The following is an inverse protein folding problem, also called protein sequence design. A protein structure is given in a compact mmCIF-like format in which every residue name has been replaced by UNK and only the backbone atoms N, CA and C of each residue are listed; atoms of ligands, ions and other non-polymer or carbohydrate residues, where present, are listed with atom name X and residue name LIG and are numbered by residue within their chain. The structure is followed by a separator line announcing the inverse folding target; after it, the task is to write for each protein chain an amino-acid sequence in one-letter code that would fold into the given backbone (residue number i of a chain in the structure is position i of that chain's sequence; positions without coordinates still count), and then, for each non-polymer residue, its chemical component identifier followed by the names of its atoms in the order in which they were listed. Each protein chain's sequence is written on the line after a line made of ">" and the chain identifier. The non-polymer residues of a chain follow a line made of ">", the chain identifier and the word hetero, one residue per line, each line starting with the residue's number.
data_IF_543866480313
#
_entry.id   IF_543866480313
#
_cell.length_a   1.000
_cell.length_b   1.000
_cell.length_c   1.000
_cell.angle_alpha   90.00
_cell.angle_beta   90.00
_cell.angle_gamma   90.00
#
_symmetry.space_group_name_H-M   'P 1'
#
loop_
_entity.id
_entity.type
_entity.pdbx_description
1 polymer ?
#
# COMPACT_ATOMS: atom_id res chain seq x y z
N UNK A 1 -26.11 -22.09 19.07
CA UNK A 1 -24.93 -22.63 18.34
C UNK A 1 -24.71 -20.90 17.96
N UNK A 2 -23.28 -20.36 18.47
CA UNK A 2 -22.81 -19.39 18.26
C UNK A 2 -21.58 -19.94 17.09
N UNK A 3 -21.64 -19.26 15.66
CA UNK A 3 -20.33 -19.86 15.15
C UNK A 3 -19.35 -19.02 14.88
N UNK A 4 -18.14 -19.37 15.96
CA UNK A 4 -17.18 -18.82 16.31
C UNK A 4 -16.23 -19.00 15.18
N UNK A 5 -15.42 -17.96 14.43
CA UNK A 5 -14.85 -18.25 13.34
C UNK A 5 -13.27 -17.74 13.37
N UNK A 6 -12.46 -18.30 13.45
CA UNK A 6 -10.60 -18.46 13.49
C UNK A 6 -10.34 -17.50 12.20
N UNK A 7 -10.30 -16.37 12.67
CA UNK A 7 -10.00 -15.42 11.53
C UNK A 7 -8.61 -15.51 11.04
N UNK A 8 -7.68 -15.70 12.28
CA UNK A 8 -6.38 -15.81 12.12
C UNK A 8 -6.00 -17.09 10.91
N UNK A 9 -6.74 -18.20 11.19
CA UNK A 9 -6.56 -19.30 10.56
C UNK A 9 -7.12 -19.15 9.39
N UNK A 10 -7.81 -18.59 9.06
CA UNK A 10 -8.57 -18.48 7.30
C UNK A 10 -7.91 -17.56 6.98
N UNK A 11 -7.03 -16.06 7.59
CA UNK A 11 -6.35 -15.49 6.75
C UNK A 11 -4.72 -16.58 6.44
N UNK A 12 -4.86 -17.26 7.48
CA UNK A 12 -3.35 -18.27 6.73
C UNK A 12 -3.68 -19.04 5.94
N UNK A 13 -4.91 -19.62 5.30
CA UNK A 13 -5.81 -20.52 4.51
C UNK A 13 -5.59 -19.88 3.33
N UNK A 14 -6.06 -18.62 3.18
CA UNK A 14 -6.05 -17.36 2.05
C UNK A 14 -4.39 -16.57 1.49
N UNK A 15 -3.86 -16.52 2.41
CA UNK A 15 -2.57 -16.65 2.08
C UNK A 15 -1.77 -17.63 1.45
N UNK A 16 -1.95 -18.85 1.99
CA UNK A 16 -1.45 -20.14 0.82
C UNK A 16 -2.20 -20.33 -0.35
N UNK A 17 -3.54 -20.04 -0.43
CA UNK A 17 -4.16 -19.79 -1.85
C UNK A 17 -3.33 -18.65 -2.88
N UNK A 18 -3.23 -17.48 -2.49
CA UNK A 18 -2.69 -16.60 -2.83
C UNK A 18 -1.43 -16.82 -3.54
N UNK A 19 -0.32 -17.45 -3.07
CA UNK A 19 1.03 -18.21 -3.36
C UNK A 19 1.86 -16.99 -4.21
N UNK A 20 1.36 -16.10 -3.22
CA UNK A 20 2.14 -14.44 -3.50
C UNK A 20 3.34 -14.00 -2.44
N UNK A 21 4.42 -14.38 -1.92
CA UNK A 21 5.41 -13.80 -0.64
C UNK A 21 5.58 -12.88 -1.68
N UNK A 22 6.19 -11.79 -0.64
CA UNK A 22 6.77 -10.55 -0.90
C UNK A 22 8.29 -11.11 -0.73
N UNK A 23 8.66 -10.40 -1.84
CA UNK A 23 10.35 -10.47 -1.81
C UNK A 23 10.98 -9.03 -1.47
N UNK A 24 12.28 -9.15 -1.11
CA UNK A 24 12.46 -8.42 -0.82
C UNK A 24 13.32 -7.67 -1.96
N UNK A 25 13.79 -8.39 -2.91
CA UNK A 25 14.53 -8.32 -3.93
C UNK A 25 13.96 -7.42 -5.25
N UNK A 26 12.73 -8.07 -5.37
CA UNK A 26 11.37 -7.19 -5.98
C UNK A 26 11.39 -5.99 -5.45
N UNK A 27 11.06 -5.25 -4.29
CA UNK A 27 11.27 -4.71 -3.66
C UNK A 27 12.55 -3.19 -3.85
N UNK A 28 13.35 -4.27 -4.09
CA UNK A 28 15.09 -3.17 -3.87
C UNK A 28 14.77 -2.96 -5.40
N UNK A 29 14.27 -3.88 -6.56
CA UNK A 29 14.29 -3.41 -7.85
C UNK A 29 13.12 -2.03 -8.24
N UNK A 30 12.20 -2.23 -7.44
CA UNK A 30 11.11 -1.36 -7.67
C UNK A 30 11.26 0.09 -6.85
N UNK A 31 12.38 0.32 -5.79
CA UNK A 31 12.82 1.48 -5.00
C UNK A 31 13.11 2.61 -6.67
N UNK A 32 13.71 2.58 -7.31
CA UNK A 32 13.82 3.48 -8.16
C UNK A 32 12.97 3.91 -8.99
N UNK A 33 11.47 2.91 -9.49
CA UNK A 33 10.08 3.77 -9.68
C UNK A 33 9.49 4.23 -8.69
N UNK A 34 9.49 3.85 -7.41
CA UNK A 34 8.98 4.36 -6.36
C UNK A 34 9.42 6.19 -6.14
N UNK A 35 10.31 5.86 -5.84
CA UNK A 35 11.26 7.51 -5.68
C UNK A 35 10.22 8.84 -6.46
N UNK A 36 10.01 8.17 -7.98
CA UNK A 36 9.86 9.14 -8.67
C UNK A 36 8.37 9.63 -8.03
N UNK A 37 7.53 8.76 -7.63
CA UNK A 37 5.98 9.05 -7.11
C UNK A 37 6.04 9.37 -5.94
N UNK A 38 6.94 9.61 -5.25
CA UNK A 38 7.08 10.08 -3.51
C UNK A 38 7.00 11.42 -3.92
N UNK A 39 6.33 12.42 -2.77
CA UNK A 39 6.20 13.14 -2.31
C UNK A 39 4.39 14.31 -2.16
N UNK A 40 3.29 13.88 -3.11
CA UNK A 40 2.53 14.54 -3.23
C UNK A 40 1.26 13.81 -3.69
N UNK A 41 1.53 12.59 -2.66
CA UNK A 41 0.25 11.53 -3.08
C UNK A 41 -1.33 11.74 -2.42
N UNK A 42 -2.13 12.44 -3.22
CA UNK A 42 -3.05 12.87 -2.46
C UNK A 42 -3.88 11.50 -1.38
N UNK A 43 -3.45 10.34 -1.84
CA UNK A 43 -3.51 9.48 -0.84
C UNK A 43 -2.93 9.33 0.19
N UNK A 44 -1.88 10.24 0.55
CA UNK A 44 -1.25 10.22 2.00
C UNK A 44 -1.22 11.27 2.46
N UNK A 45 -1.93 12.25 1.88
CA UNK A 45 -2.53 13.63 2.42
C UNK A 45 -3.90 13.10 3.28
N UNK A 46 -5.02 12.33 2.82
CA UNK A 46 -5.89 11.34 2.97
C UNK A 46 -5.67 10.71 4.49
N UNK A 47 -4.71 10.06 4.53
CA UNK A 47 -3.90 8.68 5.37
C UNK A 47 -3.83 9.73 6.57
N UNK A 48 -3.14 10.77 6.55
CA UNK A 48 -2.83 11.64 7.48
C UNK A 48 -3.74 12.27 8.31
N UNK A 49 -4.35 12.95 7.34
CA UNK A 49 -5.68 13.42 7.94
C UNK A 49 -5.90 13.06 9.25
N UNK A 50 -6.64 11.56 8.47
CA UNK A 50 -7.49 10.50 9.66
C UNK A 50 -6.51 10.02 10.65
N UNK A 51 -5.20 10.25 10.32
CA UNK A 51 -4.39 9.37 11.13
C UNK A 51 -4.77 10.21 12.17
N UNK A 52 -4.76 11.78 12.35
CA UNK A 52 -4.89 12.77 13.31
C UNK A 52 -3.40 12.70 14.41
N UNK A 53 -2.52 12.63 13.74
CA UNK A 53 -0.90 12.83 14.56
C UNK A 53 -1.11 14.18 14.59
N UNK A 54 -0.69 14.23 15.91
CA UNK A 54 -0.77 15.83 16.84
C UNK A 54 0.93 16.72 16.98
N UNK A 55 0.83 17.85 16.94
CA UNK A 55 2.29 18.06 17.39
C UNK A 55 3.47 17.63 17.96
N UNK A 56 4.56 17.64 17.95
CA UNK A 56 5.48 16.83 18.86
C UNK A 56 5.36 15.13 18.87
N UNK A 57 4.44 14.16 18.55
CA UNK A 57 4.31 13.21 18.68
C UNK A 57 5.00 12.08 17.57
N UNK A 58 5.66 11.22 18.38
CA UNK A 58 7.15 10.18 17.53
C UNK A 58 5.95 9.28 16.80
N UNK A 59 6.36 9.18 15.66
CA UNK A 59 5.58 8.15 14.95
C UNK A 59 6.53 6.59 14.38
N UNK A 60 6.29 5.41 14.25
CA UNK A 60 6.26 4.21 13.59
C UNK A 60 5.89 4.31 12.20
N UNK A 61 6.48 3.64 11.39
CA UNK A 61 5.63 4.30 9.93
C UNK A 61 6.40 2.45 9.38
N UNK A 62 5.77 1.54 9.53
CA UNK A 62 6.13 0.20 9.30
C UNK A 62 5.79 -0.37 8.02
N UNK A 63 6.76 -0.30 7.33
CA UNK A 63 6.70 -1.02 5.85
C UNK A 63 6.80 0.42 4.97
N UNK A 64 7.59 1.01 5.59
CA UNK A 64 7.85 2.66 4.68
C UNK A 64 7.82 3.09 3.41
N UNK A 65 8.34 1.92 3.02
CA UNK A 65 9.03 1.83 1.60
C UNK A 65 9.75 2.94 1.08
N UNK A 66 9.64 4.08 -0.45
CA UNK A 66 10.53 4.90 -0.28
C UNK A 66 9.85 6.20 0.22
N UNK A 67 9.26 6.56 1.87
CA UNK A 67 8.71 7.13 2.29
C UNK A 67 7.04 7.92 1.85
N UNK A 68 6.49 7.81 1.35
CA UNK A 68 5.22 8.24 1.35
C UNK A 68 4.45 8.46 2.61
N UNK A 69 4.66 8.03 3.71
CA UNK A 69 4.01 9.18 4.87
C UNK A 69 5.35 9.29 5.74
N UNK A 70 6.53 8.66 5.63
CA UNK A 70 7.56 9.11 6.66
C UNK A 70 7.95 10.84 6.24
N UNK A 71 8.39 11.03 4.46
CA UNK A 71 8.66 12.63 4.43
C UNK A 71 7.87 13.58 4.17
N UNK A 72 6.54 13.75 3.95
CA UNK A 72 5.55 14.85 5.17
C UNK A 72 5.30 14.22 6.53
N UNK A 73 5.24 13.53 7.28
CA UNK A 73 5.44 13.36 8.45
C UNK A 73 7.37 14.51 9.10
N UNK A 74 8.06 14.20 7.92
CA UNK A 74 9.62 14.29 8.65
C UNK A 74 9.67 16.12 8.21
N UNK A 75 8.93 16.31 7.45
CA UNK A 75 8.38 17.87 6.72
C UNK A 75 7.91 18.91 7.73
N UNK A 76 7.00 17.98 8.49
CA UNK A 76 5.96 18.61 9.94
C UNK A 76 6.86 18.55 10.79
N UNK A 77 8.10 18.26 11.21
CA UNK A 77 8.76 18.33 12.25
C UNK A 77 8.80 16.93 13.27
N UNK A 78 7.73 16.04 12.91
CA UNK A 78 7.72 14.90 13.66
C UNK A 78 9.01 14.11 13.26
N UNK A 79 9.76 13.00 15.07
CA UNK A 79 10.33 12.16 14.54
C UNK A 79 9.76 10.78 13.89
N UNK A 80 10.57 10.18 12.74
CA UNK A 80 9.53 8.96 12.34
C UNK A 80 10.64 7.69 12.37
N UNK A 81 10.15 6.89 12.53
CA UNK A 81 11.07 5.52 12.99
C UNK A 81 10.47 4.93 11.38
N UNK A 82 11.15 4.79 10.85
CA UNK A 82 11.38 4.47 9.27
C UNK A 82 11.24 3.35 9.11
N UNK A 83 10.28 1.79 8.93
CA UNK A 83 11.24 0.59 9.41
C UNK A 83 10.33 0.03 7.80
N UNK A 84 11.30 -0.97 7.08
CA UNK A 84 11.00 -1.60 5.79
C UNK A 84 12.33 -2.68 5.89
N UNK A 85 11.56 -4.04 4.92
CA UNK A 85 12.38 -5.18 5.05
C UNK A 85 13.72 -5.15 3.35
N UNK A 86 13.05 -3.79 2.79
CA UNK A 86 13.92 -3.73 2.00
C UNK A 86 14.77 -2.48 1.55
N UNK A 87 16.21 -2.77 1.78
CA UNK A 87 17.25 -1.74 1.81
C UNK A 87 17.39 -0.88 1.23
N UNK A 88 16.78 -1.40 -0.45
CA UNK A 88 16.90 0.14 -1.44
C UNK A 88 15.66 1.02 -0.85
N UNK A 89 14.33 0.72 -0.32
CA UNK A 89 13.23 1.36 -0.03
C UNK A 89 14.36 2.42 0.88
N UNK A 90 14.42 1.99 1.96
CA UNK A 90 15.35 2.75 2.84
C UNK A 90 16.36 3.70 2.22
N UNK A 91 17.05 3.18 1.20
CA UNK A 91 17.70 4.12 0.63
C UNK A 91 17.60 5.26 0.06
N UNK A 92 16.40 5.11 -0.87
CA UNK A 92 15.90 5.98 -1.73
C UNK A 92 14.82 7.06 -0.71
N UNK A 93 14.11 6.60 0.47
CA UNK A 93 13.61 7.68 1.38
C UNK A 93 14.77 8.58 2.00
N UNK A 94 15.59 7.83 2.52
CA UNK A 94 17.14 8.88 2.96
C UNK A 94 17.54 9.27 2.02
N UNK A 95 17.83 8.94 0.79
CA UNK A 95 18.18 10.02 -0.49
C UNK A 95 17.11 11.32 -0.53
N UNK A 96 15.72 10.77 -0.54
CA UNK A 96 15.54 12.02 -0.73
C UNK A 96 14.82 12.99 0.47
N UNK A 97 15.00 12.19 1.88
CA UNK A 97 15.11 12.99 2.48
C UNK A 97 16.00 14.29 2.64
N UNK A 98 17.57 13.69 2.81
CA UNK A 98 18.62 14.25 2.56
C UNK A 98 18.18 15.59 1.19
N UNK A 99 18.11 15.09 0.52
CA UNK A 99 17.61 16.25 -1.03
C UNK A 99 16.90 17.51 -0.24
N UNK A 100 15.90 17.26 0.75
CA UNK A 100 14.64 17.92 1.60
C UNK A 100 15.70 18.29 2.57
N UNK A 101 16.90 18.53 2.89
CA UNK A 101 17.16 18.57 4.55
C UNK A 101 16.53 18.32 5.49
N UNK A 102 15.81 16.94 5.81
CA UNK A 102 14.79 16.81 6.64
C UNK A 102 15.24 15.10 7.09
N UNK A 103 16.34 15.00 6.94
CA UNK A 103 17.01 13.40 7.18
C UNK A 103 17.44 13.10 8.85
N UNK A 104 17.36 15.01 9.36
CA UNK A 104 17.91 14.38 10.88
C UNK A 104 16.21 13.69 12.02
N UNK A 105 15.11 13.73 10.81
CA UNK A 105 14.15 13.69 11.38
C UNK A 105 13.31 12.36 11.26
N UNK A 106 14.42 11.70 10.46
CA UNK A 106 14.08 10.23 10.34
C UNK A 106 14.94 8.81 10.47
N UNK A 107 14.54 8.27 11.05
CA UNK A 107 15.51 6.57 11.73
C UNK A 107 15.32 5.91 11.15
N UNK A 108 15.61 5.69 9.75
CA UNK A 108 15.74 4.20 9.10
C UNK A 108 15.89 2.76 9.50
N UNK A 109 15.36 2.07 9.33
CA UNK A 109 15.55 0.53 10.58
C UNK A 109 15.27 -0.55 9.46
N UNK A 110 15.98 -1.27 8.96
CA UNK A 110 15.88 -2.20 8.14
C UNK A 110 15.08 -3.57 9.09
N UNK A 111 14.18 -3.86 8.41
CA UNK A 111 12.74 -4.48 9.83
C UNK A 111 12.03 -5.39 8.90
N UNK A 112 11.50 -6.32 9.00
CA UNK A 112 10.58 -7.19 8.46
C UNK A 112 9.55 -7.03 9.71
N UNK A 113 8.42 -8.00 9.33
CA UNK A 113 7.22 -7.99 10.10
C UNK A 113 7.34 -9.43 10.76
N UNK A 114 8.39 -10.54 10.63
CA UNK A 114 8.85 -12.06 11.38
C UNK A 114 9.60 -11.18 12.06
N UNK A 115 10.19 -10.26 12.39
CA UNK A 115 11.65 -10.53 12.78
C UNK A 115 10.62 -9.88 14.27
N UNK A 116 12.06 -10.00 15.28
CA UNK A 116 12.19 -9.91 16.72
C UNK A 116 12.29 -8.29 17.43
N UNK A 117 11.30 -7.76 16.85
CA UNK A 117 11.40 -6.06 17.40
C UNK A 117 11.52 -5.31 18.89
N UNK A 118 11.61 -6.50 19.73
CA UNK A 118 12.33 -6.06 21.07
C UNK A 118 13.62 -6.73 21.03
N UNK A 119 14.45 -7.82 20.29
CA UNK A 119 15.67 -7.44 19.74
C UNK A 119 16.25 -6.21 18.89
N UNK A 120 15.83 -5.87 17.79
CA UNK A 120 15.91 -5.19 16.87
C UNK A 120 15.86 -3.53 17.72
N UNK A 121 15.41 -3.19 18.46
CA UNK A 121 15.18 -2.11 19.46
C UNK A 121 14.31 -1.11 18.96
N UNK A 122 13.17 -1.65 18.06
CA UNK A 122 11.93 -1.05 17.73
C UNK A 122 11.44 -0.35 18.86
N UNK A 123 11.46 1.20 18.77
CA UNK A 123 10.55 1.85 19.97
C UNK A 123 9.48 2.28 20.22
N UNK A 124 9.05 2.27 21.24
CA UNK A 124 7.24 2.59 21.63
C UNK A 124 6.85 3.92 21.11
N UNK A 125 6.27 4.80 19.97
CA UNK A 125 6.07 5.68 19.79
C UNK A 125 4.37 6.16 20.47
N UNK A 126 4.28 7.41 20.15
CA UNK A 126 2.80 8.00 19.96
C UNK A 126 1.97 7.11 18.81
N UNK A 127 2.57 7.32 17.88
CA UNK A 127 1.54 6.89 16.63
C UNK A 127 2.16 5.94 15.76
N UNK A 128 1.55 4.90 15.82
CA UNK A 128 1.75 3.56 14.75
C UNK A 128 1.80 3.82 13.63
N UNK A 129 1.40 3.32 12.75
CA UNK A 129 1.41 2.96 11.56
C UNK A 129 2.13 1.94 10.19
N UNK A 130 0.87 1.57 9.73
CA UNK A 130 0.87 0.53 8.74
C UNK A 130 0.42 0.78 7.29
N UNK A 131 1.20 1.47 6.50
CA UNK A 131 0.15 2.11 5.39
C UNK A 131 0.57 0.75 4.21
N UNK A 132 -0.70 0.47 3.46
CA UNK A 132 -0.73 -0.82 2.86
C UNK A 132 0.34 -1.99 2.84
N UNK A 133 1.17 -2.11 3.96
CA UNK A 133 2.10 -2.85 3.96
C UNK A 133 1.95 -4.65 5.39
N UNK A 134 0.83 -4.16 5.55
CA UNK A 134 0.55 -5.23 6.72
C UNK A 134 -0.10 -6.35 6.33
N UNK A 135 -0.36 -7.02 5.30
CA UNK A 135 -0.79 -8.04 4.79
C UNK A 135 0.01 -9.47 4.64
N UNK A 136 0.83 -9.36 5.71
CA UNK A 136 1.69 -10.53 6.32
C UNK A 136 0.83 -11.88 6.31
N UNK A 137 1.91 -12.85 6.29
CA UNK A 137 1.46 -14.28 6.18
C UNK A 137 0.94 -14.71 7.79
N UNK A 138 1.08 -13.83 8.69
CA UNK A 138 0.99 -13.50 10.07
C UNK A 138 0.18 -11.94 10.66
N UNK A 139 -0.70 -11.93 10.05
CA UNK A 139 -1.30 -10.57 9.82
C UNK A 139 -1.73 -10.46 11.51
N UNK A 140 -2.56 -11.11 12.15
CA UNK A 140 -2.76 -11.24 13.78
C UNK A 140 -1.61 -11.04 14.46
N UNK A 141 -0.50 -11.79 14.58
CA UNK A 141 1.09 -11.26 14.98
C UNK A 141 1.13 -9.98 14.97
N UNK A 142 1.21 -9.24 13.50
CA UNK A 142 1.52 -7.93 13.19
C UNK A 142 1.07 -7.12 13.19
N UNK A 143 -0.16 -6.88 13.84
CA UNK A 143 -1.60 -6.13 14.16
C UNK A 143 -0.79 -5.85 15.94
N UNK A 144 -0.73 -7.45 16.77
CA UNK A 144 -0.22 -7.03 17.79
C UNK A 144 0.94 -6.57 17.78
N UNK A 145 1.80 -6.50 17.35
CA UNK A 145 3.05 -5.70 17.24
C UNK A 145 2.95 -4.44 17.07
N UNK A 146 2.07 -4.30 16.22
CA UNK A 146 1.78 -2.64 16.13
C UNK A 146 1.23 -2.16 17.17
N UNK A 147 0.14 -2.76 17.88
CA UNK A 147 -0.67 -1.98 18.91
C UNK A 147 0.60 -1.91 19.76
N UNK A 148 1.34 -2.56 20.15
CA UNK A 148 2.63 -3.14 21.36
C UNK A 148 3.30 -1.72 21.06
N UNK A 149 3.45 -0.75 19.93
CA UNK A 149 4.76 -0.17 19.89
C UNK A 149 3.91 1.19 19.61
N UNK A 150 2.49 1.49 20.27
CA UNK A 150 1.84 2.63 20.00
C UNK A 150 1.35 3.00 21.19
N UNK A 151 1.99 4.27 22.09
CA UNK A 151 1.20 4.82 23.00
C UNK A 151 -0.18 5.24 22.70
N UNK A 152 -0.52 5.72 21.88
CA UNK A 152 -2.19 6.01 21.65
C UNK A 152 -3.08 6.08 20.44
N UNK A 153 -2.71 5.86 19.56
CA UNK A 153 -2.79 5.55 17.91
C UNK A 153 -2.29 4.54 17.14
N UNK A 154 -3.18 3.30 17.02
CA UNK A 154 -2.76 2.93 15.52
C UNK A 154 -3.84 3.06 14.22
N UNK A 155 -2.77 3.29 13.06
CA UNK A 155 -3.51 3.65 11.53
C UNK A 155 -3.26 2.03 10.67
N UNK A 156 -4.15 1.76 10.38
CA UNK A 156 -3.40 0.81 9.11
C UNK A 156 -4.31 1.47 7.78
N UNK A 157 -3.85 0.64 6.30
CA UNK A 157 -4.97 0.02 5.83
C UNK A 157 -4.50 -0.88 4.48
N UNK A 158 -5.76 -1.43 4.40
CA UNK A 158 -5.45 -2.37 3.76
C UNK A 158 -6.61 -2.44 2.64
N UNK A 159 -6.61 -3.54 2.08
CA UNK A 159 -7.76 -3.68 0.50
C UNK A 159 -9.10 -3.86 0.92
N UNK A 160 -9.70 -3.55 -0.08
CA UNK A 160 -11.46 -3.35 -0.28
C UNK A 160 -11.48 -4.59 -0.31
N UNK A 161 -11.10 -5.58 -1.11
CA UNK A 161 -12.00 -6.22 -1.95
C UNK A 161 -11.03 -6.54 -3.32
N UNK A 162 -10.84 -5.73 -4.20
CA UNK A 162 -10.59 -5.62 -5.42
C UNK A 162 -8.28 -5.19 -5.59
N UNK A 163 -7.64 -6.15 -6.34
CA UNK A 163 -6.45 -5.94 -6.77
C UNK A 163 -6.05 -4.39 -6.62
N UNK A 164 -5.46 -3.69 -6.20
CA UNK A 164 -4.78 -2.67 -6.24
C UNK A 164 -4.20 -2.10 -7.67
N UNK A 165 -3.63 -3.43 -7.90
CA UNK A 165 -2.38 -4.04 -8.90
C UNK A 165 -2.42 -3.80 -10.61
N UNK A 166 -4.24 -4.19 -10.66
CA UNK A 166 -4.35 -4.71 -11.87
C UNK A 166 -5.80 -3.32 -12.07
N UNK A 167 -6.46 -2.89 -13.61
CA UNK A 167 -7.07 -1.61 -13.53
C UNK A 167 -8.18 -3.04 -13.97
N UNK A 168 -9.28 -2.89 -12.64
CA UNK A 168 -10.37 -3.57 -13.08
C UNK A 168 -11.54 -3.57 -14.04
N UNK A 169 -11.80 -1.96 -14.87
CA UNK A 169 -12.56 -2.04 -16.08
C UNK A 169 -11.77 -2.61 -17.26
N UNK A 170 -10.15 -3.13 -17.27
CA UNK A 170 -9.78 -4.10 -18.66
C UNK A 170 -9.74 -4.99 -18.01
N UNK A 171 -9.38 -5.65 -16.48
CA UNK A 171 -9.86 -7.14 -16.34
C UNK A 171 -11.35 -7.58 -16.70
N UNK A 172 -12.56 -6.92 -16.33
CA UNK A 172 -13.45 -7.28 -17.00
C UNK A 172 -14.00 -7.02 -18.15
N UNK A 173 -13.03 -6.01 -18.80
CA UNK A 173 -13.78 -5.74 -20.87
C UNK A 173 -12.66 -7.27 -21.26
N UNK A 174 -11.65 -7.36 -20.29
CA UNK A 174 -10.99 -9.11 -20.59
C UNK A 174 -12.07 -10.45 -20.59
N UNK A 175 -13.03 -9.94 -19.89
CA UNK A 175 -14.04 -11.24 -19.98
C UNK A 175 -13.54 -12.12 -18.51
N UNK A 176 -12.92 -11.35 -17.73
CA UNK A 176 -12.14 -12.02 -16.49
C UNK A 176 -13.67 -11.43 -15.09
N UNK A 177 -13.95 -12.32 -14.20
CA UNK A 177 -14.06 -11.91 -13.02
C UNK A 177 -13.16 -11.75 -11.71
N UNK A 178 -13.21 -9.91 -11.21
CA UNK A 178 -12.64 -9.49 -9.99
C UNK A 178 -12.41 -10.38 -9.31
N UNK A 179 -11.21 -10.52 -8.97
CA UNK A 179 -10.52 -11.21 -8.14
C UNK A 179 -11.10 -10.23 -6.42
N UNK A 180 -11.63 -10.78 -5.43
CA UNK A 180 -11.70 -10.51 -3.99
C UNK A 180 -10.62 -10.44 -3.26
N UNK A 181 -10.22 -9.64 -2.66
CA UNK A 181 -8.77 -9.54 -1.79
C UNK A 181 -9.40 -8.42 -0.42
N UNK A 182 -10.54 -9.08 0.33
CA UNK A 182 -11.32 -8.97 1.66
C UNK A 182 -10.10 -8.50 2.53
N UNK A 183 -8.85 -8.09 2.85
CA UNK A 183 -8.06 -8.18 4.00
C UNK A 183 -8.75 -7.40 5.01
N UNK A 184 -9.46 -6.40 4.44
CA UNK A 184 -9.68 -5.41 5.70
C UNK A 184 -10.75 -5.94 6.54
N UNK A 185 -11.38 -7.15 5.88
CA UNK A 185 -12.38 -7.85 6.88
C UNK A 185 -11.64 -8.91 7.49
N UNK A 186 -10.77 -9.22 7.32
CA UNK A 186 -9.97 -10.22 7.89
C UNK A 186 -9.31 -9.51 9.43
N UNK A 187 -8.31 -8.19 8.88
CA UNK A 187 -7.98 -7.04 9.87
C UNK A 187 -9.24 -6.87 11.01
N UNK A 188 -10.02 -6.37 10.72
CA UNK A 188 -11.24 -6.15 11.25
C UNK A 188 -11.70 -6.90 12.55
N UNK A 189 -11.74 -8.06 11.92
CA UNK A 189 -12.55 -9.03 12.66
C UNK A 189 -11.24 -10.06 13.30
N UNK A 190 -9.79 -9.96 13.27
CA UNK A 190 -9.20 -10.00 14.31
C UNK A 190 -8.65 -8.75 15.42
N UNK A 191 -8.49 -7.81 14.52
CA UNK A 191 -8.77 -6.96 15.90
C UNK A 191 -10.22 -6.78 17.01
N UNK A 192 -11.65 -7.04 16.79
CA UNK A 192 -12.18 -7.57 17.06
C UNK A 192 -11.96 -8.61 18.05
N UNK A 193 -11.45 -9.31 17.41
CA UNK A 193 -11.23 -10.95 18.46
C UNK A 193 -10.44 -10.86 19.15
N UNK A 194 -9.19 -9.26 19.65
CA UNK A 194 -8.02 -8.97 20.23
C UNK A 194 -8.96 -8.10 21.04
N UNK A 195 -10.02 -7.68 21.36
CA UNK A 195 -10.59 -6.81 22.37
C UNK A 195 -10.46 -5.42 21.76
N UNK A 196 -9.58 -4.98 20.62
CA UNK A 196 -9.98 -3.87 19.86
C UNK A 196 -11.10 -3.77 19.28
N UNK A 197 -11.41 -2.54 19.23
CA UNK A 197 -12.34 -2.01 18.16
C UNK A 197 -12.20 -0.55 17.35
N UNK A 198 -11.18 -1.26 16.02
CA UNK A 198 -11.25 -0.19 15.08
C UNK A 198 -12.68 0.81 14.79
N UNK A 199 -12.08 2.19 14.16
CA UNK A 199 -12.91 2.45 13.41
C UNK A 199 -12.48 2.07 12.06
N UNK A 200 -13.21 2.42 11.06
CA UNK A 200 -13.44 1.81 9.92
C UNK A 200 -13.57 2.93 8.96
N UNK A 201 -12.96 3.64 7.88
CA UNK A 201 -13.25 4.39 7.00
C UNK A 201 -12.84 3.96 5.57
N UNK A 202 -12.85 4.60 4.36
CA UNK A 202 -12.23 4.46 3.35
C UNK A 202 -11.39 5.58 2.77
N UNK A 203 -10.81 5.29 1.98
CA UNK A 203 -9.32 6.13 1.14
C UNK A 203 -9.69 5.86 -0.27
N UNK A 204 -10.42 6.78 -1.22
CA UNK A 204 -10.02 6.51 -2.46
C UNK A 204 -8.89 7.39 -3.09
N UNK A 205 -8.26 6.39 -4.09
CA UNK A 205 -7.38 7.23 -4.81
C UNK A 205 -7.45 6.96 -6.22
N UNK A 206 -7.12 8.27 -6.96
CA UNK A 206 -7.52 7.45 -8.71
C UNK A 206 -6.27 8.48 -9.30
N UNK A 207 -5.96 7.21 -10.19
CA UNK A 207 -5.25 7.80 -10.81
C UNK A 207 -5.54 7.57 -12.58
N UNK A 208 -4.84 8.35 -13.22
CA UNK A 208 -4.68 8.28 -14.74
C UNK A 208 -3.36 7.49 -15.39
N UNK A 209 -3.55 5.87 -15.59
CA UNK A 209 -2.26 5.18 -15.87
C UNK A 209 -1.98 5.76 -17.44
N UNK A 210 -0.11 6.79 -17.81
CA UNK A 210 0.12 7.11 -19.15
C UNK A 210 0.91 5.86 -19.90
N UNK A 211 0.51 5.71 -21.23
CA UNK A 211 1.22 4.63 -22.07
C UNK A 211 1.79 5.69 -23.09
N UNK A 212 3.03 5.15 -23.72
CA UNK A 212 4.01 5.56 -24.82
C UNK A 212 3.22 5.36 -25.80
N UNK A 213 2.53 4.02 -26.01
CA UNK A 213 1.99 3.70 -27.79
C UNK A 213 0.46 3.11 -27.15
N UNK A 214 -0.44 2.56 -27.96
CA UNK A 214 -1.29 1.83 -28.03
C UNK A 214 -1.24 0.59 -27.47
N UNK A 215 0.09 -0.11 -27.93
CA UNK A 215 0.91 -1.26 -28.22
C UNK A 215 1.13 -1.66 -26.69
N UNK A 216 2.12 -0.55 -25.60
CA UNK A 216 2.67 -0.51 -25.29
C UNK A 216 2.17 -0.65 -24.04
N UNK A 217 0.45 0.25 -24.17
CA UNK A 217 -0.64 0.05 -23.26
C UNK A 217 -1.04 -1.71 -23.14
N UNK A 218 -1.40 -2.32 -24.41
CA UNK A 218 -2.02 -3.64 -24.36
C UNK A 218 -0.68 -4.69 -23.59
N UNK A 219 0.85 -5.09 -24.03
CA UNK A 219 1.71 -5.25 -23.58
C UNK A 219 1.64 -5.29 -22.11
N UNK A 220 1.34 -4.43 -21.64
CA UNK A 220 1.52 -3.75 -20.11
C UNK A 220 0.73 -4.70 -19.59
N UNK A 221 -1.05 -4.15 -19.84
CA UNK A 221 -1.30 -4.39 -19.46
C UNK A 221 -2.11 -6.29 -19.18
N UNK A 222 -2.03 -6.87 -20.44
CA UNK A 222 -1.80 -8.09 -20.77
C UNK A 222 -0.82 -9.25 -19.97
N UNK A 223 0.65 -8.82 -19.80
CA UNK A 223 1.85 -9.05 -19.03
C UNK A 223 1.18 -8.88 -17.57
N UNK A 224 0.71 -8.00 -16.86
CA UNK A 224 0.38 -7.72 -15.65
C UNK A 224 -1.04 -8.47 -15.14
N UNK A 225 -1.73 -8.58 -16.19
CA UNK A 225 -2.95 -9.48 -15.63
C UNK A 225 -2.93 -10.84 -16.21
N UNK A 226 -1.97 -11.53 -16.82
CA UNK A 226 -1.33 -12.53 -17.13
C UNK A 226 -2.83 -13.20 -18.37
N UNK A 227 -2.88 -12.65 -19.39
CA UNK A 227 -3.92 -12.66 -20.18
C UNK A 227 -3.80 -14.05 -20.94
N UNK A 228 -4.82 -14.64 -21.62
CA UNK A 228 -4.77 -15.74 -22.35
C UNK A 228 -4.82 -14.83 -23.90
N UNK A 229 -4.43 -15.35 -25.54
CA UNK A 229 -4.72 -14.81 -26.32
C UNK A 229 -5.89 -14.25 -26.65
N UNK A 230 -7.02 -15.22 -26.12
CA UNK A 230 -8.20 -14.62 -26.56
C UNK A 230 -9.13 -13.78 -25.70
N UNK A 231 -8.29 -13.76 -24.48
CA UNK A 231 -8.67 -12.41 -23.21
C UNK A 231 -7.58 -11.26 -23.94
N UNK A 232 -6.76 -11.34 -24.17
CA UNK A 232 -5.83 -10.24 -25.04
C UNK A 232 -6.38 -9.69 -25.96
N UNK A 233 -7.09 -10.19 -27.12
CA UNK A 233 -8.03 -10.11 -28.41
C UNK A 233 -9.26 -9.23 -27.77
N UNK A 234 -10.13 -9.45 -26.58
CA UNK A 234 -10.97 -8.97 -26.02
C UNK A 234 -10.60 -7.18 -25.39
N UNK A 235 -9.65 -7.52 -25.14
CA UNK A 235 -8.56 -6.10 -24.39
C UNK A 235 -8.52 -5.43 -25.40
N UNK A 236 -7.74 -5.68 -26.70
CA UNK A 236 -7.58 -5.05 -28.18
C UNK A 236 -8.91 -4.43 -28.42
N UNK A 237 -9.45 -5.14 -28.35
CA UNK A 237 -11.27 -4.81 -29.08
C UNK A 237 -11.87 -3.68 -28.06
N UNK A 238 -11.62 -4.06 -26.44
CA UNK A 238 -12.06 -3.13 -25.93
C UNK A 238 -11.11 -1.27 -25.97
N UNK A 239 -10.02 -1.43 -26.30
CA UNK A 239 -8.89 -0.77 -26.13
C UNK A 239 -9.16 0.61 -27.25
N UNK A 240 -9.47 -0.39 -28.81
CA UNK A 240 -9.62 0.50 -29.89
C UNK A 240 -10.68 1.30 -29.53
N UNK A 241 -11.41 1.45 -28.56
CA UNK A 241 -12.81 2.58 -28.66
C UNK A 241 -12.47 3.14 -27.05
N UNK A 242 -11.71 3.03 -26.21
CA UNK A 242 -11.53 3.65 -24.80
C UNK A 242 -10.24 3.87 -24.52
N UNK A 243 -9.13 4.07 -25.88
CA UNK A 243 -7.79 4.56 -25.86
C UNK A 243 -7.19 5.38 -26.53
N UNK A 244 -7.15 6.77 -26.17
CA UNK A 244 -6.92 7.76 -26.95
C UNK A 244 -5.22 7.83 -26.69
N UNK A 245 -4.95 8.67 -27.98
CA UNK A 245 -4.04 10.05 -27.98
C UNK A 245 -4.10 11.01 -27.53
N UNK A 246 -3.20 11.24 -26.06
CA UNK A 246 -3.34 12.65 -25.70
C UNK A 246 -2.30 13.28 -26.15
N UNK A 247 -2.11 14.47 -25.22
CA UNK A 247 -0.73 15.38 -25.46
C UNK A 247 -0.98 15.81 -23.88
N UNK A 248 0.81 15.66 -22.82
CA UNK A 248 0.96 15.84 -21.75
C UNK A 248 0.86 17.19 -22.15
N UNK A 249 1.10 18.16 -20.88
CA UNK A 249 1.27 19.74 -20.61
C UNK A 249 2.58 19.92 -21.17
N UNK A 250 3.76 19.43 -21.14
CA UNK A 250 4.80 19.36 -21.93
C UNK A 250 5.07 18.99 -23.28
N UNK A 251 3.74 18.57 -23.80
CA UNK A 251 3.77 18.65 -25.58
C UNK A 251 4.03 17.04 -25.88
N UNK A 252 4.54 16.31 -25.00
CA UNK A 252 4.72 14.74 -25.63
C UNK A 252 3.82 14.15 -25.50
N UNK A 253 2.94 13.29 -26.18
CA UNK A 253 2.33 12.66 -26.89
C UNK A 253 2.28 11.28 -25.92
N UNK A 254 1.10 10.66 -25.34
CA UNK A 254 0.81 9.71 -24.72
C UNK A 254 -0.33 9.06 -24.87
N UNK A 255 -0.70 7.82 -24.63
CA UNK A 255 -1.97 7.35 -24.21
C UNK A 255 -2.24 6.87 -23.45
N UNK A 256 -3.81 7.41 -22.97
CA UNK A 256 -4.72 7.24 -21.82
C UNK A 256 -5.98 6.82 -22.51
N UNK A 257 -6.28 5.20 -20.99
CA UNK A 257 -7.97 5.42 -21.16
C UNK A 257 -9.17 6.54 -20.45
N UNK A 258 -10.25 6.61 -21.15
CA UNK A 258 -11.13 7.49 -20.85
C UNK A 258 -11.88 6.99 -19.43
N UNK A 259 -10.97 6.29 -18.46
CA UNK A 259 -11.41 6.61 -17.40
C UNK A 259 -10.49 6.29 -16.18
N UNK A 260 -10.33 6.84 -15.41
CA UNK A 260 -9.37 6.54 -14.05
C UNK A 260 -9.26 5.45 -13.58
N UNK A 261 -8.32 5.02 -12.99
CA UNK A 261 -7.85 3.81 -11.91
C UNK A 261 -8.39 4.15 -11.29
N UNK A 262 -8.97 3.61 -10.28
CA UNK A 262 -9.79 3.95 -8.89
C UNK A 262 -9.86 2.75 -7.96
N UNK A 263 -8.73 2.76 -6.97
CA UNK A 263 -8.43 1.97 -5.80
C UNK A 263 -9.11 2.67 -4.35
N UNK A 264 -10.02 1.93 -4.06
CA UNK A 264 -10.30 2.15 -2.47
C UNK A 264 -9.52 1.38 -1.49
N UNK A 265 -9.61 1.79 -0.47
CA UNK A 265 -7.80 1.64 0.71
C UNK A 265 -9.22 1.58 1.55
N UNK A 266 -8.98 0.32 2.77
CA UNK A 266 -10.19 0.68 3.96
C UNK A 266 -8.79 1.01 4.93
N UNK A 267 -9.22 2.04 5.86
CA UNK A 267 -8.42 2.71 6.74
C UNK A 267 -9.07 2.28 8.11
N UNK A 268 -8.14 1.23 9.11
CA UNK A 268 -8.89 1.09 10.46
C UNK A 268 -7.40 1.75 11.64
N UNK A 269 -7.95 2.21 12.34
CA UNK A 269 -7.60 3.24 13.36
C UNK A 269 -8.13 3.01 14.82
N UNK A 270 -7.49 2.82 15.69
CA UNK A 270 -7.89 3.01 17.01
C UNK A 270 -7.13 3.45 18.00
N UNK A 271 -7.69 3.45 18.92
CA UNK A 271 -6.76 4.62 20.23
C UNK A 271 -6.76 3.62 21.43
N UNK A 272 -5.39 3.97 22.17
CA UNK A 272 -5.20 2.50 23.65
C UNK A 272 -5.99 3.59 24.37
#
# INVERSE_FOLDING_TARGET
>A
MTIVIDWAAAWKEEQLRRNNPDNADMWNERAKDFAKTCGTSPYAAAFLERAAIRDGETVLDMGCGSGTLALPLARAGHEVYACDFSQGMLDALMEAAFAEGIAEHIHPMLLAWDDDWNSAGVPVCDVALASRSIATADMQAALAKLDARARRRVCVTLTTGLSPRVDHVLLKAAGRELPRYPDCVFAFNMLWGMGIRPDLSYIDSARTDQFESFDAAIEKNAALMKLTDEERERLVSYSRQHLHEQRTADGETCWEYDHQRVTSWAFLAWDK
#
